data_IF_936414581175
#
_entry.id   IF_936414581175
#
_cell.length_a   1.000
_cell.length_b   1.000
_cell.length_c   1.000
_cell.angle_alpha   90.00
_cell.angle_beta   90.00
_cell.angle_gamma   90.00
#
_symmetry.space_group_name_H-M   'P 1'
#
loop_
_entity.id
_entity.type
_entity.pdbx_description
1 polymer ?
#
# COMPACT_ATOMS: atom_id res chain seq x y z
N UNK A 1 -0.54 -26.86 20.02
CA UNK A 1 -0.59 -26.60 18.53
C UNK A 1 -0.05 -25.54 18.25
N UNK A 2 1.33 -25.56 17.78
CA UNK A 2 1.82 -24.44 16.62
C UNK A 2 1.45 -23.80 15.78
N UNK A 3 0.63 -23.16 15.14
CA UNK A 3 -0.06 -22.58 13.71
C UNK A 3 1.31 -21.90 13.02
N UNK A 4 1.98 -23.06 12.41
CA UNK A 4 2.92 -22.26 11.60
C UNK A 4 2.50 -21.27 10.84
N UNK A 5 2.09 -19.77 11.03
CA UNK A 5 1.84 -18.68 10.44
C UNK A 5 2.41 -18.68 9.17
N UNK A 6 2.05 -19.76 8.22
CA UNK A 6 2.27 -19.20 6.79
C UNK A 6 2.65 -17.83 6.79
N UNK A 7 3.90 -17.62 5.92
CA UNK A 7 4.21 -16.32 5.99
C UNK A 7 3.45 -15.99 4.50
N UNK A 8 2.38 -14.81 4.35
CA UNK A 8 1.72 -14.85 3.31
C UNK A 8 2.46 -14.36 2.18
N UNK A 9 2.91 -14.77 1.34
CA UNK A 9 4.08 -14.01 -0.01
C UNK A 9 3.24 -13.50 -0.75
N UNK A 10 2.86 -12.06 -0.92
CA UNK A 10 1.82 -11.72 -2.01
C UNK A 10 2.38 -11.01 -2.73
N UNK A 11 2.40 -11.62 -3.62
CA UNK A 11 3.02 -11.04 -5.60
C UNK A 11 2.10 -10.39 -5.65
N UNK A 12 2.93 -8.85 -6.13
CA UNK A 12 2.48 -7.81 -6.51
C UNK A 12 3.96 -6.85 -6.52
N UNK A 13 3.52 -5.51 -6.81
CA UNK A 13 4.19 -4.80 -7.81
C UNK A 13 4.90 -3.36 -6.84
N UNK A 14 6.26 -3.07 -6.65
CA UNK A 14 6.65 -1.94 -6.24
C UNK A 14 6.31 -0.77 -7.36
N UNK A 15 5.61 0.41 -6.61
CA UNK A 15 4.98 1.74 -7.31
C UNK A 15 6.08 2.86 -6.59
N UNK A 16 6.47 3.32 -7.06
CA UNK A 16 7.37 4.68 -6.25
C UNK A 16 6.18 5.93 -6.65
N UNK A 17 5.72 6.72 -5.69
CA UNK A 17 4.70 7.94 -4.88
C UNK A 17 6.26 8.87 -4.78
N UNK A 18 5.68 10.28 -4.91
CA UNK A 18 6.68 11.49 -4.87
C UNK A 18 5.71 12.20 -3.86
N UNK A 19 5.36 12.94 -2.56
CA UNK A 19 4.91 13.63 -2.27
C UNK A 19 5.90 14.76 -1.51
N UNK A 20 5.26 15.94 -1.17
CA UNK A 20 6.02 17.01 -0.56
C UNK A 20 7.50 16.65 -0.90
N UNK A 21 8.23 16.69 -2.30
CA UNK A 21 9.39 15.99 -2.97
C UNK A 21 10.14 14.93 -2.39
N UNK A 22 9.57 14.37 -1.38
CA UNK A 22 9.99 13.22 -0.64
C UNK A 22 9.55 11.90 -1.68
N UNK A 23 9.93 10.50 -1.77
CA UNK A 23 9.87 9.74 -2.43
C UNK A 23 9.57 8.21 -1.77
N UNK A 24 8.44 8.06 -1.81
CA UNK A 24 7.77 7.04 -0.87
C UNK A 24 7.26 5.88 -1.92
N UNK A 25 7.79 4.26 -1.31
CA UNK A 25 7.34 3.27 -1.84
C UNK A 25 6.08 2.62 -1.41
N UNK A 26 5.35 2.34 -2.64
CA UNK A 26 4.08 1.51 -2.37
C UNK A 26 4.01 0.29 -3.00
N UNK A 27 3.64 -0.61 -1.97
CA UNK A 27 3.47 -2.17 -2.29
C UNK A 27 1.65 -2.30 -2.56
N UNK A 28 1.46 -2.98 -3.89
CA UNK A 28 0.46 -3.35 -4.57
C UNK A 28 0.06 -4.57 -5.39
N UNK A 29 -0.96 -5.25 -4.59
CA UNK A 29 -1.03 -6.93 -5.04
C UNK A 29 -2.32 -6.93 -4.96
N UNK A 30 -2.66 -8.39 -5.76
CA UNK A 30 -3.71 -8.72 -6.02
C UNK A 30 -4.45 -9.49 -5.03
N UNK A 31 -5.89 -9.32 -4.54
CA UNK A 31 -6.68 -9.85 -3.70
C UNK A 31 -7.97 -10.04 -3.86
N UNK A 32 -8.19 -11.08 -5.15
CA UNK A 32 -9.00 -11.54 -5.55
C UNK A 32 -9.71 -10.82 -6.85
N UNK A 33 -10.91 -10.72 -6.74
CA UNK A 33 -11.61 -9.31 -7.56
C UNK A 33 -11.01 -8.01 -7.40
N UNK A 34 -10.30 -7.43 -6.05
CA UNK A 34 -9.70 -6.14 -5.94
C UNK A 34 -8.03 -6.23 -5.45
N UNK A 35 -7.78 -5.21 -5.58
CA UNK A 35 -6.14 -4.44 -5.46
C UNK A 35 -6.16 -4.09 -4.04
N UNK A 36 -5.25 -4.78 -2.73
CA UNK A 36 -4.68 -4.15 -2.25
C UNK A 36 -3.44 -3.63 -1.90
N UNK A 37 -3.15 -2.18 -0.87
CA UNK A 37 -1.79 -1.63 -1.33
C UNK A 37 -1.03 -1.44 0.19
N UNK A 38 -0.33 -1.02 0.35
CA UNK A 38 0.37 -0.39 1.57
C UNK A 38 1.50 0.58 1.08
N UNK A 39 2.22 1.77 1.83
CA UNK A 39 3.29 2.14 1.90
C UNK A 39 4.56 1.28 2.95
N UNK A 40 5.36 0.62 1.97
CA UNK A 40 6.46 -0.08 2.79
C UNK A 40 7.19 0.38 4.28
N UNK A 41 7.71 1.75 3.65
CA UNK A 41 8.36 2.78 4.48
C UNK A 41 7.82 3.13 5.67
N UNK A 42 6.64 3.59 5.48
CA UNK A 42 5.59 4.03 6.53
C UNK A 42 4.18 3.30 7.10
N UNK A 43 4.23 2.54 8.27
CA UNK A 43 3.71 1.86 8.73
C UNK A 43 2.25 2.64 9.29
N UNK A 44 2.56 3.72 9.92
CA UNK A 44 1.57 4.42 9.71
C UNK A 44 0.48 4.89 8.67
N UNK A 45 0.89 4.93 7.91
CA UNK A 45 -0.36 4.56 6.58
C UNK A 45 -1.30 3.85 6.92
N UNK A 46 -2.38 3.64 6.59
CA UNK A 46 -3.08 2.40 6.33
C UNK A 46 -2.99 1.73 5.60
N UNK A 47 -3.33 0.33 4.99
CA UNK A 47 -3.13 0.02 3.75
C UNK A 47 -4.82 -0.24 3.16
N UNK A 48 -4.93 0.23 2.35
CA UNK A 48 -5.94 0.46 1.33
C UNK A 48 -6.47 -0.57 0.64
N UNK A 49 -7.53 -0.84 -0.18
CA UNK A 49 -8.10 -1.63 -0.88
C UNK A 49 -9.15 -0.93 -2.06
N UNK A 50 -8.73 -0.98 -3.13
CA UNK A 50 -9.68 -0.79 -4.51
C UNK A 50 -9.87 -2.00 -5.68
N UNK A 51 -10.78 -1.53 -6.21
CA UNK A 51 -10.90 -2.18 -7.25
C UNK A 51 -10.21 -2.16 -8.51
N UNK A 52 -9.20 -1.08 -8.86
CA UNK A 52 -7.97 -0.76 -9.49
C UNK A 52 -6.74 -0.71 -8.65
N UNK A 53 -5.47 -1.19 -9.38
CA UNK A 53 -4.28 -0.60 -8.61
C UNK A 53 -4.02 0.48 -8.59
N UNK A 54 -4.44 1.60 -9.82
CA UNK A 54 -4.53 2.63 -9.71
C UNK A 54 -5.49 3.58 -8.50
N UNK A 55 -6.56 3.15 -8.40
CA UNK A 55 -7.23 3.78 -7.48
C UNK A 55 -6.35 3.37 -5.90
N UNK A 56 -5.71 2.07 -5.49
CA UNK A 56 -4.99 1.99 -4.47
C UNK A 56 -3.92 2.75 -4.64
N UNK A 57 -3.20 2.94 -5.48
CA UNK A 57 -1.83 4.01 -5.61
C UNK A 57 -2.65 5.50 -5.61
N UNK A 58 -3.68 6.17 -5.88
CA UNK A 58 -4.58 7.40 -5.47
C UNK A 58 -4.95 7.46 -3.73
N UNK A 59 -5.19 6.59 -3.43
CA UNK A 59 -5.70 6.35 -2.20
C UNK A 59 -4.52 5.92 -1.20
N UNK A 60 -3.69 5.77 -1.61
CA UNK A 60 -2.35 5.30 -0.63
C UNK A 60 -1.65 6.99 -1.01
N UNK A 61 -1.21 7.68 -2.09
CA UNK A 61 -1.23 9.17 -2.44
C UNK A 61 -2.07 9.97 -1.50
N UNK A 62 -3.57 10.35 -1.35
CA UNK A 62 -3.82 10.87 -0.82
C UNK A 62 -4.14 10.86 1.11
N UNK A 63 -3.60 9.59 1.50
CA UNK A 63 -3.45 9.25 2.74
C UNK A 63 -1.67 9.72 3.53
N UNK A 64 -0.91 9.70 2.06
CA UNK A 64 0.79 9.78 2.59
C UNK A 64 0.48 11.52 2.29
N UNK A 65 -0.23 12.32 1.73
CA UNK A 65 -0.65 13.77 1.98
C UNK A 65 -1.35 14.27 2.88
N UNK A 66 -2.28 13.76 3.23
CA UNK A 66 -2.70 14.01 4.95
C UNK A 66 -2.20 13.59 6.09
N UNK A 67 -1.03 13.09 6.16
CA UNK A 67 -0.07 12.45 6.93
C UNK A 67 0.79 13.42 7.10
N UNK A 68 0.88 14.05 6.34
CA UNK A 68 1.95 15.21 5.81
C UNK A 68 1.92 16.70 6.21
N UNK A 69 0.07 16.99 6.13
CA UNK A 69 -0.36 17.75 6.90
C UNK A 69 -0.56 18.25 7.84
N UNK A 70 -0.53 17.44 8.52
CA UNK A 70 -0.90 17.00 10.12
C UNK A 70 0.24 16.91 11.00
#
# INVERSE_FOLDING_TARGET
MAELKKRAVRKGRIYQVRVADVEYRTFIWEDGTWFSGRVEDNPQIQPCRARTAIAVREQLLAALSASLAS
#
